data_IF_735775111485
#
_entry.id   IF_735775111485
#
_cell.length_a   1.000
_cell.length_b   1.000
_cell.length_c   1.000
_cell.angle_alpha   90.00
_cell.angle_beta   90.00
_cell.angle_gamma   90.00
#
_symmetry.space_group_name_H-M   'P 1'
#
loop_
_entity.id
_entity.type
_entity.pdbx_description
1 polymer ?
#
# COMPACT_ATOMS: atom_id res chain seq x y z
N UNK A 1 -9.52 31.48 22.15
CA UNK A 1 -9.99 30.36 22.01
C UNK A 1 -10.70 29.40 20.83
N UNK A 2 -11.26 30.16 20.44
CA UNK A 2 -11.87 29.85 18.94
C UNK A 2 -11.64 29.77 18.07
N UNK A 3 -10.40 30.21 17.98
CA UNK A 3 -9.22 30.53 16.55
C UNK A 3 -8.51 29.85 16.26
N UNK A 4 -8.27 28.94 17.82
CA UNK A 4 -7.04 27.93 18.19
C UNK A 4 -7.62 27.03 17.51
N UNK A 5 -9.24 26.72 17.99
CA UNK A 5 -9.89 25.20 18.01
C UNK A 5 -10.00 25.34 16.11
N UNK A 6 -10.38 26.41 15.60
CA UNK A 6 -10.81 26.43 13.88
C UNK A 6 -9.37 26.55 13.16
N UNK A 7 -8.26 26.69 13.84
CA UNK A 7 -6.96 26.20 12.96
C UNK A 7 -6.61 24.58 13.48
N UNK A 8 -6.96 23.99 14.50
CA UNK A 8 -6.85 22.39 15.07
C UNK A 8 -7.42 22.05 14.04
N UNK A 9 -8.69 22.04 13.93
CA UNK A 9 -9.70 21.57 13.16
C UNK A 9 -9.57 21.88 11.71
N UNK A 10 -9.13 22.74 10.89
CA UNK A 10 -8.67 22.55 9.52
C UNK A 10 -7.30 22.04 9.29
N UNK A 11 -5.98 21.92 10.39
CA UNK A 11 -5.15 20.69 10.15
C UNK A 11 -5.62 19.40 10.36
N UNK A 12 -6.69 19.18 11.29
CA UNK A 12 -7.01 17.63 10.94
C UNK A 12 -7.90 17.23 9.66
N UNK A 13 -8.40 17.98 9.25
CA UNK A 13 -9.38 17.91 8.37
C UNK A 13 -8.40 17.95 6.65
N UNK A 14 -6.98 18.30 6.99
CA UNK A 14 -6.42 18.19 6.07
C UNK A 14 -5.55 16.84 6.03
N UNK A 15 -5.77 16.05 6.89
CA UNK A 15 -5.38 14.86 7.38
C UNK A 15 -6.35 13.66 6.75
N UNK A 16 -7.42 14.16 7.08
CA UNK A 16 -8.65 12.80 6.73
C UNK A 16 -9.28 13.21 5.87
N UNK A 17 -9.33 14.44 5.30
CA UNK A 17 -10.22 14.26 3.44
C UNK A 17 -9.49 13.33 2.99
N UNK A 18 -7.93 13.51 2.35
CA UNK A 18 -7.77 12.49 1.39
C UNK A 18 -7.89 11.27 1.27
N UNK A 19 -7.99 10.51 2.67
CA UNK A 19 -8.41 8.88 2.89
C UNK A 19 -10.19 9.01 2.72
N UNK A 20 -10.89 10.51 3.07
CA UNK A 20 -12.03 9.90 2.90
C UNK A 20 -12.63 9.63 1.32
N UNK A 21 -11.42 10.81 0.35
CA UNK A 21 -11.88 10.88 -1.10
C UNK A 21 -11.23 9.40 -1.09
N UNK A 22 -10.39 9.09 -1.17
CA UNK A 22 -9.87 7.20 -1.58
C UNK A 22 -11.12 6.01 -0.77
N UNK A 23 -11.90 6.30 -0.16
CA UNK A 23 -12.93 5.22 -0.02
C UNK A 23 -14.02 5.70 -0.22
N UNK A 24 -14.66 7.15 -0.31
CA UNK A 24 -15.85 7.48 -1.46
C UNK A 24 -15.21 6.57 -2.72
N UNK A 25 -14.29 7.48 -3.36
CA UNK A 25 -14.37 7.03 -4.78
C UNK A 25 -13.98 5.57 -4.70
N UNK A 26 -13.28 4.96 -4.09
CA UNK A 26 -12.79 3.35 -4.11
C UNK A 26 -14.15 2.83 -3.80
N UNK A 27 -15.19 2.92 -3.30
CA UNK A 27 -16.59 2.57 -2.92
C UNK A 27 -17.28 2.41 -4.22
N UNK A 28 -17.14 3.75 -4.90
CA UNK A 28 -17.78 3.86 -5.86
C UNK A 28 -17.66 3.30 -7.24
N UNK A 29 -16.22 3.17 -7.35
CA UNK A 29 -15.53 1.91 -8.72
C UNK A 29 -15.52 0.75 -8.38
N UNK A 30 -15.51 0.25 -6.99
CA UNK A 30 -15.43 -1.15 -7.10
C UNK A 30 -16.91 -1.43 -7.52
N UNK A 31 -18.01 -0.55 -6.17
CA UNK A 31 -19.29 -0.99 -6.46
C UNK A 31 -20.11 -1.05 -7.61
N UNK A 32 -19.74 -0.03 -8.82
CA UNK A 32 -20.43 -0.04 -9.52
C UNK A 32 -19.77 -0.78 -11.07
N UNK A 33 -18.46 -1.22 -10.60
CA UNK A 33 -17.27 -2.42 -11.58
C UNK A 33 -18.27 -3.43 -11.15
N UNK A 34 -18.61 -3.89 -9.90
CA UNK A 34 -19.40 -5.18 -9.74
C UNK A 34 -20.50 -4.89 -10.08
N UNK A 35 -21.80 -4.32 -10.14
CA UNK A 35 -22.75 -4.66 -10.43
C UNK A 35 -22.59 -4.22 -12.24
N UNK A 36 -21.79 -3.76 -13.16
CA UNK A 36 -21.42 -3.80 -14.60
C UNK A 36 -21.33 -5.43 -14.68
N UNK A 37 -20.13 -6.17 -14.34
CA UNK A 37 -19.61 -7.40 -14.31
C UNK A 37 -21.05 -8.81 -14.08
N UNK A 38 -21.84 -8.30 -12.92
CA UNK A 38 -23.12 -8.92 -12.52
C UNK A 38 -23.92 -9.38 -13.32
N UNK A 39 -24.27 -7.61 -14.41
CA UNK A 39 -25.31 -7.25 -15.06
C UNK A 39 -24.85 -8.78 -16.73
N UNK A 40 -23.75 -8.16 -17.02
CA UNK A 40 -22.72 -8.83 -17.78
C UNK A 40 -22.71 -10.38 -17.57
N UNK A 41 -22.32 -11.04 -16.46
CA UNK A 41 -22.11 -12.60 -16.36
C UNK A 41 -23.56 -13.12 -16.15
N UNK A 42 -25.06 -12.06 -15.73
CA UNK A 42 -26.21 -13.16 -15.74
C UNK A 42 -26.49 -12.91 -17.07
N UNK A 43 -26.36 -11.94 -17.80
CA UNK A 43 -26.45 -11.81 -20.02
C UNK A 43 -25.60 -12.97 -19.99
N UNK A 44 -24.63 -13.55 -20.06
CA UNK A 44 -24.04 -13.79 -20.18
C UNK A 44 -23.81 -15.80 -19.84
N UNK A 45 -25.05 -15.44 -19.27
CA UNK A 45 -25.26 -16.95 -18.36
C UNK A 45 -23.99 -17.79 -17.26
N UNK A 46 -22.84 -16.93 -17.28
CA UNK A 46 -22.07 -16.92 -16.23
C UNK A 46 -22.95 -17.44 -14.51
N UNK A 47 -24.04 -16.51 -14.50
CA UNK A 47 -24.70 -16.54 -13.24
C UNK A 47 -26.10 -16.64 -13.60
N UNK A 48 -26.86 -18.36 -13.11
CA UNK A 48 -28.24 -18.18 -13.04
C UNK A 48 -28.67 -17.65 -11.99
N UNK A 49 -29.57 -17.02 -12.31
CA UNK A 49 -30.83 -16.38 -11.36
C UNK A 49 -31.92 -17.28 -11.40
N UNK A 50 -31.23 -17.96 -9.80
CA UNK A 50 -32.30 -18.94 -9.13
C UNK A 50 -33.37 -18.67 -7.58
N UNK A 51 -34.12 -19.27 -7.44
CA UNK A 51 -34.84 -18.96 -6.02
C UNK A 51 -33.53 -19.62 -4.99
N UNK A 52 -32.57 -20.26 -5.22
CA UNK A 52 -31.60 -20.94 -4.23
C UNK A 52 -30.54 -19.44 -4.10
N UNK A 53 -30.86 -19.16 -3.28
CA UNK A 53 -30.52 -17.87 -2.30
C UNK A 53 -28.53 -18.32 -2.27
N UNK A 54 -28.71 -19.37 -1.65
CA UNK A 54 -27.21 -19.95 -1.37
C UNK A 54 -25.91 -20.04 -2.77
N UNK A 55 -27.02 -21.53 -3.86
CA UNK A 55 -25.91 -20.91 -4.73
C UNK A 55 -25.52 -19.73 -5.87
N UNK A 56 -26.77 -18.90 -5.74
CA UNK A 56 -26.16 -17.43 -5.98
C UNK A 56 -25.26 -16.88 -5.14
N UNK A 57 -25.15 -16.42 -4.52
CA UNK A 57 -24.32 -15.97 -3.47
C UNK A 57 -22.63 -16.49 -3.49
N UNK A 58 -22.69 -17.91 -3.69
CA UNK A 58 -21.35 -18.93 -4.06
C UNK A 58 -21.50 -18.10 -5.56
N UNK A 59 -22.02 -18.09 -6.73
CA UNK A 59 -21.72 -17.72 -8.12
C UNK A 59 -21.29 -15.83 -7.83
N UNK A 60 -21.90 -15.30 -6.98
CA UNK A 60 -21.53 -14.00 -6.56
C UNK A 60 -20.06 -13.63 -6.14
N UNK A 61 -20.01 -14.99 -4.76
CA UNK A 61 -18.54 -14.61 -4.24
C UNK A 61 -17.32 -15.19 -5.55
N UNK A 62 -17.67 -15.95 -6.04
CA UNK A 62 -16.82 -16.40 -7.46
C UNK A 62 -16.31 -15.38 -8.01
N UNK A 63 -17.21 -14.84 -8.86
CA UNK A 63 -17.42 -13.96 -9.88
C UNK A 63 -16.36 -12.51 -9.24
N UNK A 64 -16.56 -11.86 -7.45
CA UNK A 64 -15.87 -11.29 -7.40
C UNK A 64 -14.68 -11.82 -6.68
N UNK A 65 -13.84 -12.74 -6.29
CA UNK A 65 -12.53 -13.18 -6.59
C UNK A 65 -12.30 -13.35 -7.90
N UNK A 66 -12.77 -13.66 -8.51
CA UNK A 66 -12.22 -13.46 -9.94
C UNK A 66 -11.59 -12.37 -10.95
N UNK A 67 -12.51 -11.15 -10.57
CA UNK A 67 -12.62 -9.59 -10.91
C UNK A 67 -11.88 -8.67 -10.02
N UNK A 68 -11.47 -9.06 -8.92
CA UNK A 68 -11.52 -8.51 -7.30
C UNK A 68 -9.48 -7.89 -7.70
N UNK A 69 -8.53 -8.42 -8.38
CA UNK A 69 -7.64 -7.53 -8.26
C UNK A 69 -7.93 -6.75 -10.13
N UNK A 70 -8.31 -6.54 -10.43
CA UNK A 70 -8.75 -6.46 -11.67
C UNK A 70 -9.32 -4.78 -11.39
N UNK A 71 -10.90 -4.77 -10.78
CA UNK A 71 -11.48 -3.93 -9.90
C UNK A 71 -10.08 -3.00 -9.04
N UNK A 72 -9.37 -3.54 -7.79
CA UNK A 72 -8.74 -3.14 -7.39
C UNK A 72 -7.77 -2.36 -8.25
N UNK A 73 -6.66 -2.69 -9.61
CA UNK A 73 -6.11 -2.12 -10.36
C UNK A 73 -6.26 -0.84 -10.79
N UNK A 74 -8.09 -1.24 -11.65
CA UNK A 74 -8.54 -0.04 -11.93
C UNK A 74 -8.65 1.40 -11.05
N UNK A 75 -9.60 1.21 -9.91
CA UNK A 75 -9.78 1.70 -8.91
C UNK A 75 -8.43 2.93 -8.69
N UNK A 76 -7.33 1.84 -8.65
CA UNK A 76 -5.95 2.87 -8.47
C UNK A 76 -5.67 3.48 -9.02
N UNK A 77 -5.80 3.05 -10.74
CA UNK A 77 -5.53 4.02 -12.05
C UNK A 77 -6.06 4.96 -11.95
N UNK A 78 -7.70 5.04 -11.53
CA UNK A 78 -8.62 6.26 -11.48
C UNK A 78 -8.29 7.51 -10.53
N UNK A 79 -7.87 6.79 -9.12
CA UNK A 79 -7.57 7.45 -8.19
C UNK A 79 -6.27 8.36 -8.58
N UNK A 80 -5.22 7.65 -9.05
CA UNK A 80 -3.83 8.21 -9.62
C UNK A 80 -3.57 9.57 -9.67
N UNK A 81 -4.57 9.77 -10.74
CA UNK A 81 -4.20 11.40 -11.39
C UNK A 81 -4.81 12.36 -10.35
N UNK A 82 -5.93 12.11 -9.45
CA UNK A 82 -6.74 12.83 -8.43
C UNK A 82 -5.58 12.92 -7.45
N UNK A 83 -4.73 12.14 -6.95
CA UNK A 83 -4.15 12.21 -5.69
C UNK A 83 -3.04 13.33 -6.39
N UNK A 84 -2.74 12.45 -7.48
CA UNK A 84 -1.36 13.41 -7.85
C UNK A 84 -1.77 14.94 -7.93
N UNK A 85 -2.60 15.00 -8.38
CA UNK A 85 -2.95 16.90 -8.64
C UNK A 85 -3.71 17.72 -7.23
N UNK A 86 -4.00 16.90 -6.09
CA UNK A 86 -4.02 17.15 -5.33
C UNK A 86 -2.12 17.35 -4.35
N UNK A 87 -1.66 16.62 -4.60
CA UNK A 87 -0.19 16.36 -4.24
C UNK A 87 0.57 17.85 -5.47
N UNK A 88 0.43 18.08 -6.28
CA UNK A 88 1.05 19.43 -7.06
C UNK A 88 0.26 20.18 -6.39
N UNK A 89 -0.80 20.63 -6.19
CA UNK A 89 -1.47 21.68 -5.36
C UNK A 89 -0.60 22.17 -3.94
N UNK A 90 -0.66 21.23 -2.99
CA UNK A 90 0.11 21.36 -1.75
C UNK A 90 2.05 21.45 -2.54
N UNK A 91 2.42 20.78 -3.00
CA UNK A 91 4.08 20.93 -3.14
C UNK A 91 4.44 22.29 -3.92
N UNK A 92 2.93 23.36 -4.95
CA UNK A 92 2.82 24.54 -5.54
C UNK A 92 3.30 25.05 -3.91
N UNK A 93 2.31 25.28 -3.27
CA UNK A 93 2.62 26.21 -1.91
C UNK A 93 3.96 26.02 -1.16
N UNK A 94 4.32 24.43 -1.04
CA UNK A 94 5.99 24.84 -0.76
C UNK A 94 7.08 24.93 -1.18
N UNK A 95 6.70 24.93 -2.00
CA UNK A 95 7.74 25.41 -3.40
C UNK A 95 7.92 27.01 -3.20
N UNK A 96 7.08 27.74 -3.23
CA UNK A 96 7.04 28.66 -2.86
C UNK A 96 7.07 29.88 -1.87
N UNK A 97 6.62 28.91 -0.13
CA UNK A 97 6.66 29.66 1.04
C UNK A 97 8.14 29.07 1.59
N UNK A 98 8.32 27.59 1.66
CA UNK A 98 9.69 27.29 2.15
C UNK A 98 11.13 26.69 1.06
N UNK A 99 10.67 27.06 -0.25
CA UNK A 99 11.75 26.63 -0.98
C UNK A 99 12.31 25.31 -1.48
N UNK A 100 10.96 24.32 -0.99
CA UNK A 100 11.41 23.20 -1.16
C UNK A 100 11.60 22.69 -2.33
N UNK A 101 12.55 22.07 -2.82
CA UNK A 101 12.94 21.14 -4.21
C UNK A 101 12.95 19.53 -4.19
N UNK A 102 12.69 19.18 -5.21
CA UNK A 102 12.74 17.55 -5.30
C UNK A 102 14.32 17.16 -5.22
N UNK A 103 15.10 15.93 -5.19
CA UNK A 103 16.13 15.47 -5.45
C UNK A 103 16.11 14.59 -6.17
N UNK A 104 16.58 14.38 -7.91
CA UNK A 104 16.77 13.21 -8.31
C UNK A 104 17.33 12.00 -7.80
N UNK A 105 17.09 10.76 -8.14
CA UNK A 105 17.48 9.36 -7.73
C UNK A 105 18.86 8.99 -8.77
N UNK A 106 19.76 8.65 -8.43
CA UNK A 106 20.64 8.19 -9.17
C UNK A 106 20.35 6.59 -9.17
N UNK A 107 21.17 5.90 -10.53
CA UNK A 107 20.72 4.57 -10.51
C UNK A 107 21.06 3.53 -9.25
N UNK A 108 22.56 3.77 -8.50
CA UNK A 108 22.96 3.20 -7.38
C UNK A 108 21.61 3.62 -6.14
N UNK A 109 21.31 4.83 -5.92
CA UNK A 109 20.26 4.87 -5.09
C UNK A 109 18.95 4.15 -5.03
N UNK A 110 18.32 3.90 -6.94
CA UNK A 110 17.19 3.65 -7.08
C UNK A 110 17.65 1.68 -6.70
N UNK A 111 18.86 1.24 -7.44
CA UNK A 111 19.16 -0.32 -6.44
C UNK A 111 19.20 -0.54 -5.10
N UNK A 112 19.79 0.16 -4.52
CA UNK A 112 19.47 0.21 -3.01
C UNK A 112 18.64 0.32 -2.57
N UNK A 113 17.44 1.14 -2.98
CA UNK A 113 16.55 1.43 -2.44
C UNK A 113 15.56 -0.03 -2.54
N UNK A 114 15.63 -0.31 -3.76
CA UNK A 114 14.99 -1.74 -4.70
C UNK A 114 15.09 -2.80 -3.31
N UNK A 115 16.68 -3.13 -3.22
CA UNK A 115 16.83 -4.07 -2.74
C UNK A 115 16.68 -4.17 -0.60
N UNK A 116 16.58 -2.98 -0.29
CA UNK A 116 16.26 -2.50 1.03
C UNK A 116 14.89 -3.10 0.80
N UNK A 117 14.24 -2.43 -0.04
CA UNK A 117 12.01 -3.03 0.28
C UNK A 117 12.13 -4.55 -0.12
N UNK A 118 13.06 -5.08 -0.83
CA UNK A 118 12.84 -6.80 -1.01
C UNK A 118 13.43 -7.22 0.61
N UNK A 119 14.68 -6.82 1.16
CA UNK A 119 15.35 -7.23 2.21
C UNK A 119 13.96 -7.86 3.51
N UNK A 120 13.66 -6.08 3.46
CA UNK A 120 12.58 -5.60 4.49
C UNK A 120 11.41 -6.18 4.26
N UNK A 121 10.97 -6.86 3.28
CA UNK A 121 9.66 -7.49 2.79
C UNK A 121 9.91 -8.85 3.35
N UNK A 122 11.14 -9.63 3.21
CA UNK A 122 11.87 -11.11 4.01
C UNK A 122 11.39 -10.82 4.95
N UNK A 123 12.29 -9.91 5.45
CA UNK A 123 12.44 -9.85 6.90
C UNK A 123 11.74 -10.07 7.88
N UNK A 124 10.13 -9.06 7.18
CA UNK A 124 8.78 -8.73 8.18
C UNK A 124 8.24 -9.96 7.94
N UNK A 125 7.79 -10.49 6.99
CA UNK A 125 7.29 -11.51 6.47
C UNK A 125 7.56 -12.98 7.24
N UNK A 126 8.72 -12.62 7.71
CA UNK A 126 9.55 -14.18 8.15
C UNK A 126 9.11 -13.88 9.44
N UNK A 127 9.02 -12.55 10.43
CA UNK A 127 8.70 -12.28 11.86
C UNK A 127 7.21 -12.61 11.65
N UNK A 128 6.58 -11.90 11.01
CA UNK A 128 4.62 -12.50 11.09
C UNK A 128 4.42 -13.85 11.06
N UNK A 129 4.95 -14.54 10.11
CA UNK A 129 5.10 -16.25 10.07
C UNK A 129 5.50 -17.14 11.43
N UNK A 130 6.73 -16.27 11.86
CA UNK A 130 7.08 -17.11 13.26
C UNK A 130 5.94 -16.63 14.20
N UNK A 131 5.30 -15.84 14.31
CA UNK A 131 4.66 -15.62 15.27
C UNK A 131 3.17 -16.04 15.34
N UNK A 132 3.33 -16.81 14.34
CA UNK A 132 1.58 -17.57 14.21
C UNK A 132 0.63 -16.36 13.78
N UNK A 133 0.37 -15.34 14.05
CA UNK A 133 -0.72 -14.54 14.04
C UNK A 133 -1.19 -14.45 12.47
N UNK A 134 -0.70 -15.16 11.57
CA UNK A 134 -1.73 -15.80 10.45
C UNK A 134 -2.54 -16.08 10.43
N UNK A 135 -2.54 -17.43 11.15
CA UNK A 135 -3.60 -18.71 11.71
C UNK A 135 -4.44 -17.78 12.58
N UNK A 136 -4.60 -17.00 13.07
CA UNK A 136 -6.22 -16.36 14.11
C UNK A 136 -6.54 -15.06 13.05
N UNK A 137 -5.95 -15.07 11.63
CA UNK A 137 -6.69 -13.78 11.04
C UNK A 137 -7.63 -14.35 10.24
N UNK A 138 -8.82 -14.27 9.77
CA UNK A 138 -9.50 -15.08 8.63
C UNK A 138 -9.56 -14.08 7.78
N UNK A 139 -9.75 -12.99 8.08
CA UNK A 139 -9.53 -11.97 6.97
C UNK A 139 -8.50 -11.98 6.27
N UNK A 140 -7.14 -11.68 7.28
CA UNK A 140 -6.04 -12.10 6.59
C UNK A 140 -5.62 -13.31 5.43
N UNK A 141 -6.20 -14.13 5.44
CA UNK A 141 -6.13 -14.98 4.76
C UNK A 141 -7.09 -15.21 3.34
N UNK A 142 -8.23 -14.66 4.12
CA UNK A 142 -9.51 -14.08 2.97
C UNK A 142 -8.10 -12.75 2.27
N UNK A 143 -7.58 -12.15 2.23
CA UNK A 143 -7.42 -11.37 1.49
C UNK A 143 -6.13 -11.60 0.79
N UNK A 144 -5.31 -12.82 0.99
CA UNK A 144 -3.98 -13.16 1.20
C UNK A 144 -4.34 -13.98 -0.26
N UNK A 145 -5.94 -15.06 0.12
CA UNK A 145 -6.07 -16.03 -1.15
C UNK A 145 -6.77 -14.83 -2.64
N UNK A 146 -7.44 -13.46 -2.10
CA UNK A 146 -7.76 -12.84 -3.06
C UNK A 146 -6.50 -12.58 -4.17
N UNK A 147 -5.44 -12.03 -3.11
CA UNK A 147 -4.43 -11.35 -4.29
C UNK A 147 -3.78 -12.55 -4.46
N UNK A 148 -3.32 -13.79 -4.28
CA UNK A 148 -2.64 -14.93 -4.89
C UNK A 148 -3.52 -15.55 -5.92
N UNK A 149 -4.62 -15.34 -6.40
CA UNK A 149 -5.68 -15.70 -6.86
C UNK A 149 -5.69 -16.04 -8.42
N UNK A 150 -5.19 -14.23 -8.62
CA UNK A 150 -5.53 -13.62 -9.90
C UNK A 150 -4.33 -14.10 -10.76
N UNK A 151 -3.54 -14.65 -11.04
CA UNK A 151 -2.37 -14.85 -11.44
C UNK A 151 -1.18 -13.95 -11.03
N UNK A 152 -0.03 -14.67 -11.68
CA UNK A 152 1.01 -13.66 -11.12
C UNK A 152 1.44 -12.48 -12.11
N UNK A 153 0.48 -12.41 -13.41
CA UNK A 153 0.37 -10.86 -14.28
C UNK A 153 -0.31 -10.54 -13.81
N UNK A 154 -1.62 -10.58 -12.71
CA UNK A 154 -2.41 -9.32 -12.41
C UNK A 154 -2.04 -9.01 -11.46
N UNK A 155 -1.23 -9.91 -10.40
CA UNK A 155 -0.77 -9.37 -8.97
C UNK A 155 0.50 -8.58 -9.76
N UNK A 156 0.91 -8.46 -10.73
CA UNK A 156 2.48 -7.50 -10.38
C UNK A 156 1.49 -6.26 -10.92
N UNK A 157 0.56 -6.14 -11.47
CA UNK A 157 -0.13 -4.83 -12.55
C UNK A 157 -0.99 -4.64 -10.65
N UNK A 158 -1.68 -5.56 -10.27
CA UNK A 158 -2.48 -4.70 -8.75
C UNK A 158 -1.66 -4.45 -7.66
N UNK A 159 -0.97 -5.05 -7.01
CA UNK A 159 -0.51 -5.23 -6.46
C UNK A 159 1.20 -4.90 -5.92
N UNK A 160 1.72 -5.35 -7.16
CA UNK A 160 3.18 -4.59 -7.30
C UNK A 160 3.50 -3.00 -7.72
N UNK A 161 2.48 -2.60 -8.53
CA UNK A 161 2.77 -1.92 -9.59
C UNK A 161 1.76 -0.54 -8.59
N UNK A 162 0.30 -0.68 -9.40
CA UNK A 162 -0.42 0.49 -9.05
C UNK A 162 -0.72 0.53 -7.84
N UNK A 163 -1.42 -0.63 -6.12
CA UNK A 163 -1.45 0.06 -4.98
C UNK A 163 -0.27 0.69 -4.56
N UNK A 164 1.32 0.19 -4.87
CA UNK A 164 2.39 0.87 -4.14
C UNK A 164 2.15 2.93 -4.86
N UNK A 165 1.76 2.58 -5.79
CA UNK A 165 2.11 4.06 -6.70
C UNK A 165 1.15 5.24 -5.82
N UNK A 166 -0.39 4.38 -5.99
CA UNK A 166 -1.55 5.00 -5.53
C UNK A 166 -0.90 5.38 -3.98
N UNK A 167 -0.77 4.36 -2.98
CA UNK A 167 -0.44 4.35 -1.81
C UNK A 167 0.23 5.51 -1.36
N UNK A 168 1.46 5.27 -1.65
CA UNK A 168 2.76 6.38 -1.68
C UNK A 168 2.44 8.00 -2.16
N UNK A 169 1.64 8.01 -3.29
CA UNK A 169 0.78 9.64 -3.41
C UNK A 169 -0.17 9.77 -2.28
N UNK A 170 -0.90 9.08 -1.63
CA UNK A 170 -1.57 9.84 -0.19
C UNK A 170 -0.90 9.75 0.52
N UNK A 171 -0.27 8.39 1.24
CA UNK A 171 0.82 8.42 2.67
C UNK A 171 1.83 9.29 2.58
N UNK A 172 2.63 9.16 1.82
CA UNK A 172 4.43 10.23 1.68
C UNK A 172 4.11 10.85 1.23
N UNK A 173 3.12 11.14 -0.14
CA UNK A 173 2.76 12.78 -0.69
C UNK A 173 1.77 13.73 0.16
N UNK A 174 0.75 13.07 0.80
CA UNK A 174 -0.21 14.00 1.12
C UNK A 174 -0.13 14.24 3.15
N UNK A 175 -0.25 12.72 3.28
CA UNK A 175 -0.65 12.21 5.05
C UNK A 175 0.77 12.64 5.33
N UNK A 176 2.48 12.02 5.55
CA UNK A 176 3.80 12.18 5.59
C UNK A 176 3.72 14.15 5.67
N UNK A 177 3.64 14.36 4.75
CA UNK A 177 4.33 15.97 4.25
C UNK A 177 3.31 16.78 5.28
N UNK A 178 2.40 16.44 5.21
CA UNK A 178 1.09 17.49 6.01
C UNK A 178 1.94 17.39 7.67
N UNK A 179 2.08 16.20 8.34
CA UNK A 179 2.34 16.20 9.39
C UNK A 179 3.88 16.54 9.82
N UNK A 180 4.75 16.46 8.77
CA UNK A 180 5.67 17.33 9.00
C UNK A 180 5.65 18.77 8.83
N UNK A 181 4.37 19.21 8.16
CA UNK A 181 4.36 21.19 8.83
C UNK A 181 3.95 21.10 10.30
N UNK A 182 3.45 19.74 10.72
CA UNK A 182 2.68 20.06 11.92
C UNK A 182 3.62 19.66 12.99
N UNK A 183 4.70 18.60 13.26
CA UNK A 183 5.52 18.12 13.86
C UNK A 183 7.07 17.27 13.63
N UNK A 184 7.71 16.82 14.41
CA UNK A 184 9.24 16.11 14.37
C UNK A 184 8.96 15.16 13.05
N UNK A 185 10.28 15.07 12.17
CA UNK A 185 10.13 13.91 11.46
C UNK A 185 9.75 12.35 12.01
N UNK A 186 10.71 12.34 13.27
CA UNK A 186 10.19 11.31 14.21
C UNK A 186 8.88 11.08 14.94
N UNK A 187 8.11 12.00 14.96
CA UNK A 187 6.58 12.11 14.68
C UNK A 187 5.89 11.43 13.79
N UNK A 188 6.28 12.26 12.68
CA UNK A 188 5.73 12.31 11.76
C UNK A 188 6.00 10.82 10.93
N UNK A 189 7.25 9.97 10.79
CA UNK A 189 7.58 9.17 10.45
C UNK A 189 5.92 7.66 11.39
N UNK A 190 6.22 7.67 12.54
CA UNK A 190 5.59 7.13 13.30
C UNK A 190 3.86 7.16 13.03
N UNK A 191 3.37 8.41 12.81
CA UNK A 191 2.26 8.82 13.03
C UNK A 191 1.54 8.51 11.47
N UNK A 192 2.40 8.65 10.48
CA UNK A 192 1.74 8.22 9.13
C UNK A 192 2.16 6.67 8.82
N UNK A 193 3.20 5.79 9.28
CA UNK A 193 3.24 4.44 9.46
C UNK A 193 1.51 3.76 10.33
N UNK A 194 1.46 4.41 11.54
CA UNK A 194 0.16 3.99 11.85
C UNK A 194 -0.67 4.02 11.28
N UNK A 195 -1.15 5.04 10.53
CA UNK A 195 -2.29 5.27 9.68
C UNK A 195 -2.33 4.66 8.20
N UNK A 196 -0.66 4.70 7.90
CA UNK A 196 -0.68 2.99 6.46
C UNK A 196 -0.96 1.80 7.21
N UNK A 197 -1.03 1.47 8.82
CA UNK A 197 -1.12 -0.12 8.90
C UNK A 197 -2.81 -0.14 9.28
N UNK A 198 -3.40 0.79 9.64
CA UNK A 198 -4.13 0.91 9.96
C UNK A 198 -5.45 0.39 8.72
N UNK A 199 -4.47 1.51 7.84
CA UNK A 199 -5.46 1.31 6.29
C UNK A 199 -5.65 -0.17 5.95
N UNK A 200 -5.05 -0.94 6.05
CA UNK A 200 -4.99 -2.39 5.69
C UNK A 200 -6.17 -2.99 6.50
N UNK A 201 -6.72 -2.52 7.55
CA UNK A 201 -8.03 -3.17 7.93
C UNK A 201 -8.21 -4.52 8.57
N UNK A 202 -6.77 -5.13 8.71
CA UNK A 202 -6.72 -6.39 9.72
C UNK A 202 -5.38 -6.07 10.58
N UNK A 203 -5.26 -6.73 11.65
CA UNK A 203 -4.11 -6.73 12.45
C UNK A 203 -3.11 -7.28 12.18
N UNK A 204 -2.66 -8.44 11.19
CA UNK A 204 -1.50 -8.81 10.60
C UNK A 204 -0.81 -7.95 9.76
N UNK A 205 -2.17 -7.62 8.75
CA UNK A 205 -1.41 -6.70 7.57
C UNK A 205 -1.53 -5.24 8.28
N UNK A 206 -1.84 -5.06 9.64
CA UNK A 206 -1.39 -3.61 10.44
C UNK A 206 0.18 -4.09 11.05
N UNK A 207 0.16 -4.87 11.15
CA UNK A 207 2.09 -5.17 12.23
C UNK A 207 2.81 -5.18 11.27
N UNK A 208 2.67 -5.70 9.61
CA UNK A 208 3.90 -5.47 8.94
C UNK A 208 3.51 -4.27 8.27
N UNK A 209 2.46 -3.53 7.12
CA UNK A 209 2.24 -2.41 7.01
C UNK A 209 2.86 -1.38 8.10
N UNK A 210 2.81 -1.30 9.73
CA UNK A 210 3.29 -0.61 10.12
C UNK A 210 4.56 -1.03 10.24
N UNK A 211 5.23 -1.40 10.30
CA UNK A 211 6.58 -1.51 10.27
C UNK A 211 7.83 -1.13 8.87
N UNK A 212 6.70 -1.27 7.74
CA UNK A 212 7.43 -1.10 6.63
C UNK A 212 6.99 0.51 5.98
N UNK A 213 5.65 0.77 6.72
CA UNK A 213 5.41 1.72 6.35
C UNK A 213 6.40 3.01 7.52
N UNK A 214 7.04 3.01 8.54
CA UNK A 214 8.04 3.58 9.27
C UNK A 214 9.49 3.44 8.29
N UNK A 215 10.07 2.30 7.51
CA UNK A 215 10.84 2.49 6.35
C UNK A 215 10.56 3.03 5.05
N UNK A 216 9.37 3.18 4.84
CA UNK A 216 9.28 4.08 3.97
C UNK A 216 8.99 5.41 3.86
N UNK A 217 8.31 6.03 5.01
CA UNK A 217 8.67 7.32 5.70
C UNK A 217 9.85 7.50 5.94
N UNK A 218 10.96 6.80 6.75
CA UNK A 218 12.31 6.98 6.50
C UNK A 218 13.14 7.17 5.42
N UNK A 219 12.75 6.36 4.22
CA UNK A 219 13.62 6.84 3.08
C UNK A 219 13.28 8.05 2.59
N UNK A 220 11.59 8.35 2.40
CA UNK A 220 11.07 9.47 2.16
C UNK A 220 11.94 10.82 2.16
N UNK A 221 11.70 10.53 3.61
CA UNK A 221 12.63 11.64 4.64
C UNK A 221 14.03 12.28 4.31
N UNK A 222 14.50 10.92 4.13
CA UNK A 222 16.12 10.83 3.60
C UNK A 222 16.29 11.55 1.87
N UNK A 223 15.50 10.81 1.06
CA UNK A 223 15.44 11.08 -0.20
C UNK A 223 14.75 11.95 -0.73
N UNK A 224 14.15 12.90 -0.18
CA UNK A 224 12.79 13.75 -0.68
C UNK A 224 12.36 13.90 -2.29
N UNK A 225 12.49 12.63 -1.80
CA UNK A 225 11.19 12.23 -3.35
C UNK A 225 10.30 11.10 -3.41
N UNK A 226 9.46 11.23 -3.97
CA UNK A 226 8.37 10.47 -3.67
C UNK A 226 8.68 9.24 -4.16
N UNK A 227 9.40 9.02 -5.20
CA UNK A 227 9.79 8.22 -6.45
C UNK A 227 11.04 6.81 -5.27
N UNK A 228 11.53 7.64 -4.11
CA UNK A 228 12.55 6.86 -3.33
C UNK A 228 11.22 5.66 -2.34
N UNK A 229 10.51 6.00 -1.72
CA UNK A 229 9.07 5.14 -1.54
C UNK A 229 8.42 4.16 -2.47
N UNK A 230 8.45 5.03 -3.55
CA UNK A 230 7.73 3.97 -4.37
C UNK A 230 8.58 2.70 -4.77
N UNK A 231 9.83 2.87 -5.17
CA UNK A 231 10.58 2.01 -5.47
C UNK A 231 10.46 0.94 -4.42
N UNK A 232 10.74 1.68 -3.25
CA UNK A 232 10.66 0.55 -1.92
C UNK A 232 9.96 -0.27 -2.20
N UNK A 233 8.54 0.22 -2.56
CA UNK A 233 7.69 -0.80 -2.02
C UNK A 233 7.23 -1.15 -3.19
N UNK A 234 7.50 -1.44 -4.37
CA UNK A 234 7.40 -1.78 -5.44
C UNK A 234 8.10 -3.23 -5.39
N UNK A 235 9.86 -2.83 -4.55
CA UNK A 235 10.64 -4.10 -4.22
C UNK A 235 10.01 -4.83 -3.48
N UNK A 236 9.49 -4.23 -2.02
CA UNK A 236 8.55 -5.35 -0.84
C UNK A 236 7.79 -5.84 -1.88
N UNK A 237 6.89 -5.24 -2.55
CA UNK A 237 5.83 -6.32 -3.08
C UNK A 237 6.20 -7.02 -4.15
N UNK A 238 7.11 -7.09 -5.17
CA UNK A 238 7.79 -7.68 -6.19
C UNK A 238 8.28 -9.01 -5.16
N UNK A 239 9.07 -9.06 -4.32
CA UNK A 239 9.85 -10.20 -3.37
C UNK A 239 8.74 -10.69 -3.05
N UNK A 240 7.98 -10.47 -2.11
CA UNK A 240 6.69 -11.23 -1.83
C UNK A 240 5.73 -11.99 -3.12
N UNK A 241 5.53 -11.16 -3.60
CA UNK A 241 4.86 -12.57 -5.13
C UNK A 241 5.96 -13.44 -5.36
N UNK A 242 7.35 -12.72 -6.00
CA UNK A 242 7.80 -13.78 -6.75
C UNK A 242 8.33 -15.48 -5.57
N UNK A 243 7.85 -14.78 -4.44
CA UNK A 243 8.43 -15.62 -3.62
C UNK A 243 7.28 -17.13 -3.26
N UNK A 244 6.11 -16.15 -3.00
CA UNK A 244 4.69 -17.29 -3.32
C UNK A 244 4.49 -17.70 -3.98
N UNK A 245 4.59 -17.08 -5.76
CA UNK A 245 4.53 -17.95 -6.99
C UNK A 245 5.40 -19.01 -7.57
N UNK A 246 6.55 -18.63 -7.25
CA UNK A 246 7.50 -19.24 -7.99
C UNK A 246 8.52 -19.79 -7.29
N UNK A 247 8.92 -19.70 -6.03
CA UNK A 247 9.81 -20.50 -5.04
C UNK A 247 8.95 -21.91 -4.13
N UNK A 248 9.88 -22.80 -4.16
CA UNK A 248 9.03 -23.62 -3.59
C UNK A 248 9.10 -23.49 -1.75
N UNK A 249 8.38 -24.31 -1.51
CA UNK A 249 7.96 -24.58 0.25
C UNK A 249 9.59 -24.70 0.82
N UNK A 250 9.77 -23.90 1.70
CA UNK A 250 10.51 -24.09 2.52
C UNK A 250 12.02 -23.48 2.11
N UNK A 251 11.75 -22.63 1.11
CA UNK A 251 12.61 -21.58 0.10
C UNK A 251 13.48 -20.68 1.38
N UNK A 252 11.99 -19.89 2.42
CA UNK A 252 12.26 -19.25 3.30
C UNK A 252 12.79 -19.58 4.42
N UNK A 253 13.98 -19.83 4.49
CA UNK A 253 14.74 -20.32 5.74
C UNK A 253 15.37 -19.98 6.37
N UNK A 254 15.70 -20.19 7.77
CA UNK A 254 16.66 -19.13 8.74
C UNK A 254 18.16 -18.54 8.09
N UNK A 255 18.50 -19.00 7.04
CA UNK A 255 19.61 -18.59 6.52
C UNK A 255 19.34 -17.18 5.57
N UNK A 256 18.46 -17.37 5.11
CA UNK A 256 17.47 -16.54 3.95
C UNK A 256 17.32 -15.24 4.84
N UNK A 257 16.61 -15.89 5.69
CA UNK A 257 16.13 -14.54 6.59
C UNK A 257 17.21 -13.82 7.08
N UNK A 258 17.89 -14.68 7.76
CA UNK A 258 19.08 -13.92 7.85
C UNK A 258 19.95 -13.09 7.54
N UNK A 259 20.34 -13.14 6.32
CA UNK A 259 20.60 -12.63 4.75
C UNK A 259 20.16 -11.43 4.91
N UNK A 260 18.86 -11.78 4.62
CA UNK A 260 17.60 -10.80 4.39
C UNK A 260 17.98 -9.55 5.38
N UNK A 261 17.69 -9.49 7.00
CA UNK A 261 18.13 -9.12 8.10
C UNK A 261 19.14 -8.01 7.75
N UNK A 262 20.31 -8.65 8.32
CA UNK A 262 21.51 -8.54 7.86
C UNK A 262 21.90 -7.45 6.66
N UNK A 263 21.74 -7.43 4.93
CA UNK A 263 21.02 -6.50 4.29
C UNK A 263 20.48 -5.36 4.32
N UNK A 264 19.12 -5.15 4.79
CA UNK A 264 18.50 -4.66 5.14
C UNK A 264 18.81 -3.71 6.47
N UNK A 265 19.80 -4.35 7.55
CA UNK A 265 20.56 -3.31 8.21
C UNK A 265 21.60 -2.52 7.76
N UNK A 266 22.09 -2.94 6.95
CA UNK A 266 23.73 -2.97 6.02
C UNK A 266 23.21 -1.20 5.24
N UNK A 267 21.94 -1.70 4.42
CA UNK A 267 22.00 -0.18 3.47
C UNK A 267 21.06 0.58 4.10
N UNK A 268 20.29 0.22 5.41
CA UNK A 268 19.60 1.53 6.33
C UNK A 268 20.74 2.57 7.12
N UNK A 269 21.60 1.58 7.77
CA UNK A 269 22.97 2.47 8.26
C UNK A 269 23.94 3.32 7.34
N UNK A 270 24.01 2.59 6.09
CA UNK A 270 24.43 3.45 5.15
C UNK A 270 23.44 4.49 4.48
N UNK A 271 22.28 4.82 4.53
CA UNK A 271 21.51 5.70 4.41
C UNK A 271 21.47 6.47 5.59
N UNK A 272 21.72 6.16 6.84
CA UNK A 272 21.66 7.15 7.80
C UNK A 272 23.13 7.80 7.96
N UNK A 273 24.21 7.64 7.24
CA UNK A 273 25.11 8.73 7.24
C UNK A 273 25.38 9.60 6.11
#
# INVERSE_FOLDING_TARGET
>A
MESALKKTLKEVWRLVYPVLIYFVAAFVVQYGSMLVLTRLAIKSGDIIVSSDITAMNEQLAQLINKYSLLITALTNLVLMPVFAILLRRDDRKRIQLQGFSYTGLDIKNVCLIAVLGMSAAVSVNAIVSLSGLAYFSPKYQQVSQIIYSGGIFMEIVSAVIAAPLLEELLFRGMIYKRLRDLCSAKTAILVSAAFFGIFHGNLVQFVYAFIIGIMLAFVYEKMKTIWAPVIFHIGANLISVLITELMPEGFINGFVVLAAMAICLVITVFLLK
#
